data_IF_982162522411
#
_entry.id   IF_982162522411
#
_cell.length_a   1.000
_cell.length_b   1.000
_cell.length_c   1.000
_cell.angle_alpha   90.00
_cell.angle_beta   90.00
_cell.angle_gamma   90.00
#
_symmetry.space_group_name_H-M   'P 1'
#
loop_
_entity.id
_entity.type
_entity.pdbx_description
1 polymer ?
#
# COMPACT_ATOMS: atom_id res chain seq x y z
N UNK A 1 29.47 4.88 -7.28
CA UNK A 1 28.43 5.57 -7.76
C UNK A 1 29.03 7.00 -6.82
N UNK A 2 28.55 7.90 -7.46
CA UNK A 2 29.18 9.54 -6.77
C UNK A 2 27.63 9.82 -6.01
N UNK A 3 28.02 10.10 -4.57
CA UNK A 3 27.60 10.56 -3.53
C UNK A 3 26.30 11.32 -4.23
N UNK A 4 26.45 12.12 -5.29
CA UNK A 4 25.12 13.24 -5.11
C UNK A 4 24.27 12.62 -6.81
N UNK A 5 24.85 11.29 -6.98
CA UNK A 5 23.53 10.86 -7.91
C UNK A 5 22.43 10.40 -7.76
N UNK A 6 21.50 10.31 -8.31
CA UNK A 6 20.20 9.36 -8.32
C UNK A 6 20.61 7.89 -7.58
N UNK A 7 19.77 7.15 -6.76
CA UNK A 7 20.01 5.79 -6.38
C UNK A 7 17.76 5.36 -6.97
N UNK A 8 18.26 5.41 -8.24
CA UNK A 8 17.44 4.55 -8.76
C UNK A 8 17.57 3.70 -8.74
N UNK A 9 16.80 2.65 -7.96
CA UNK A 9 16.82 0.59 -8.43
C UNK A 9 16.94 -0.05 -9.68
N UNK A 10 16.07 0.33 -10.71
CA UNK A 10 15.53 -0.11 -11.79
C UNK A 10 16.58 0.05 -12.87
N UNK A 11 16.98 1.12 -12.82
CA UNK A 11 17.87 1.59 -13.74
C UNK A 11 18.79 3.32 -13.14
N UNK A 12 20.41 2.98 -14.38
CA UNK A 12 21.16 3.54 -14.12
C UNK A 12 20.05 5.34 -14.46
N UNK A 13 21.00 6.23 -13.73
CA UNK A 13 20.42 7.78 -13.60
C UNK A 13 21.13 8.52 -13.10
N UNK A 14 21.89 9.47 -13.74
CA UNK A 14 23.13 10.27 -14.21
C UNK A 14 22.79 11.62 -13.29
N UNK A 15 21.34 11.79 -13.00
CA UNK A 15 20.46 13.06 -12.91
C UNK A 15 20.82 13.07 -10.79
N UNK A 16 21.19 14.24 -10.58
CA UNK A 16 21.58 14.66 -9.16
C UNK A 16 20.22 14.26 -8.33
N UNK A 17 20.66 14.03 -7.28
CA UNK A 17 19.65 14.15 -6.16
C UNK A 17 19.33 15.44 -6.02
N UNK A 18 17.65 15.28 -5.63
CA UNK A 18 17.12 16.51 -4.83
C UNK A 18 16.91 16.75 -3.52
N UNK A 19 16.93 17.93 -2.77
CA UNK A 19 17.68 18.52 -1.76
C UNK A 19 16.22 18.83 -1.31
N UNK A 20 16.00 18.39 0.23
CA UNK A 20 14.51 17.97 1.09
C UNK A 20 14.90 19.72 1.87
N UNK A 21 13.61 20.06 2.22
CA UNK A 21 13.52 21.91 2.26
C UNK A 21 14.68 21.78 4.09
N UNK A 22 14.73 20.79 4.51
CA UNK A 22 16.07 20.81 5.12
C UNK A 22 17.85 20.25 5.11
N UNK A 23 17.70 20.90 4.02
CA UNK A 23 19.23 20.62 3.06
C UNK A 23 19.33 19.14 3.15
N UNK A 24 19.15 18.12 3.85
CA UNK A 24 19.45 16.72 3.52
C UNK A 24 18.68 15.76 1.78
N UNK A 25 19.48 15.38 1.54
CA UNK A 25 19.49 14.88 0.07
C UNK A 25 18.70 14.13 -0.14
N UNK A 26 17.37 13.70 -1.11
CA UNK A 26 16.61 12.61 -0.93
C UNK A 26 17.39 11.32 -1.77
N UNK A 27 17.33 10.81 -1.70
CA UNK A 27 17.54 9.57 -2.50
C UNK A 27 16.93 9.29 -4.10
N UNK A 28 16.16 10.08 -4.57
CA UNK A 28 16.18 9.81 -5.77
C UNK A 28 15.92 11.53 -6.58
N UNK A 29 16.57 11.54 -7.82
CA UNK A 29 16.17 13.03 -8.51
C UNK A 29 14.73 13.80 -8.72
N UNK A 30 14.40 14.52 -9.02
CA UNK A 30 13.48 15.04 -9.15
C UNK A 30 12.47 14.96 -9.63
N UNK A 31 13.07 13.82 -11.04
CA UNK A 31 12.37 13.38 -11.80
C UNK A 31 11.35 11.48 -11.59
N UNK A 32 12.43 10.96 -11.03
CA UNK A 32 12.27 10.26 -10.50
C UNK A 32 10.75 10.25 -9.25
N UNK A 33 11.31 11.22 -8.52
CA UNK A 33 10.11 11.71 -7.15
C UNK A 33 8.82 12.23 -7.72
N UNK A 34 8.86 12.47 -8.98
CA UNK A 34 7.07 13.05 -9.49
C UNK A 34 6.61 12.12 -9.99
N UNK A 35 7.45 10.74 -10.70
CA UNK A 35 6.64 9.97 -11.30
C UNK A 35 6.69 8.88 -10.08
N UNK A 36 7.22 8.58 -8.75
CA UNK A 36 6.47 7.55 -8.23
C UNK A 36 5.30 8.72 -7.24
N UNK A 37 5.60 9.82 -7.09
CA UNK A 37 4.36 10.00 -6.42
C UNK A 37 3.57 10.08 -7.69
N UNK A 38 3.60 10.61 -8.70
CA UNK A 38 1.82 10.03 -9.65
C UNK A 38 1.62 8.42 -9.86
N UNK A 39 2.15 7.81 -10.01
CA UNK A 39 2.47 6.14 -9.28
C UNK A 39 1.44 5.70 -8.24
N UNK A 40 2.11 6.66 -7.09
CA UNK A 40 1.25 6.35 -5.68
C UNK A 40 -0.33 6.76 -5.71
N UNK A 41 -0.50 7.88 -6.15
CA UNK A 41 -1.32 8.64 -6.63
C UNK A 41 -2.82 7.61 -7.01
N UNK A 42 -2.10 7.44 -7.98
CA UNK A 42 -3.12 6.54 -9.22
C UNK A 42 -3.47 4.94 -8.49
N UNK A 43 -2.76 4.58 -7.67
CA UNK A 43 -2.60 3.38 -6.96
C UNK A 43 -3.73 3.58 -5.75
N UNK A 44 -3.55 4.82 -5.23
CA UNK A 44 -4.33 5.49 -4.11
C UNK A 44 -5.67 5.45 -4.51
N UNK A 45 -6.32 5.70 -5.86
CA UNK A 45 -6.69 6.11 -6.71
C UNK A 45 -7.90 4.85 -7.18
N UNK A 46 -7.35 4.14 -7.41
CA UNK A 46 -7.31 2.82 -8.04
C UNK A 46 -7.99 1.73 -6.57
N UNK A 47 -7.29 2.07 -5.58
CA UNK A 47 -7.77 1.32 -4.07
C UNK A 47 -8.74 1.73 -3.76
N UNK A 48 -9.43 2.88 -3.67
CA UNK A 48 -10.01 4.15 -3.39
C UNK A 48 -11.46 3.32 -4.19
N UNK A 49 -11.43 3.15 -5.47
CA UNK A 49 -12.42 2.65 -6.05
C UNK A 49 -13.13 1.40 -5.79
N UNK A 50 -11.51 0.52 -5.82
CA UNK A 50 -12.27 -0.82 -5.22
C UNK A 50 -13.06 -0.96 -3.94
N UNK A 51 -12.92 0.09 -3.24
CA UNK A 51 -13.06 0.07 -1.46
C UNK A 51 -14.52 0.21 -1.63
N UNK A 52 -14.96 1.22 -2.78
CA UNK A 52 -16.14 2.05 -3.35
C UNK A 52 -16.92 1.19 -3.95
N UNK A 53 -16.53 0.01 -4.76
CA UNK A 53 -16.71 -1.14 -5.35
C UNK A 53 -17.68 -2.03 -4.31
N UNK A 54 -17.02 -2.39 -3.85
CA UNK A 54 -16.93 -3.57 -2.98
C UNK A 54 -18.29 -3.26 -1.55
N UNK A 55 -18.06 -1.92 -1.58
CA UNK A 55 -19.27 -1.15 -0.34
C UNK A 55 -20.53 -1.54 -0.97
N UNK A 56 -20.94 -0.70 -2.57
CA UNK A 56 -21.82 -1.03 -3.36
C UNK A 56 -21.99 -2.45 -3.42
N UNK A 57 -21.83 -3.03 -3.76
CA UNK A 57 -21.72 -4.88 -3.90
C UNK A 57 -22.68 -5.14 -2.62
N UNK A 58 -21.90 -4.74 -1.51
CA UNK A 58 -22.36 -5.03 -0.03
C UNK A 58 -23.81 -5.10 -0.42
N UNK A 59 -24.38 -3.68 -0.50
CA UNK A 59 -25.37 -2.89 -0.52
C UNK A 59 -26.26 -3.60 -1.25
N UNK A 60 -25.81 -3.71 -2.17
CA UNK A 60 -26.80 -4.94 -3.13
C UNK A 60 -27.07 -6.01 -3.07
N UNK A 61 -26.75 -7.00 -2.39
CA UNK A 61 -26.75 -8.20 -1.58
C UNK A 61 -27.59 -8.10 -0.50
N UNK A 62 -27.53 -7.29 0.63
CA UNK A 62 -28.10 -6.54 1.05
C UNK A 62 -29.70 -6.55 1.27
N UNK A 63 -30.16 -5.55 -0.27
CA UNK A 63 -31.42 -5.66 -1.41
C UNK A 63 -31.72 -6.57 -1.42
N UNK A 64 -30.96 -7.63 -1.74
CA UNK A 64 -31.54 -8.70 -2.47
C UNK A 64 -31.93 -9.82 -1.56
N UNK A 65 -32.02 -9.96 -0.46
CA UNK A 65 -32.22 -11.04 0.20
C UNK A 65 -33.40 -10.98 1.20
N UNK A 66 -34.39 -10.00 1.11
CA UNK A 66 -35.97 -10.10 1.00
C UNK A 66 -36.60 -10.03 0.06
N UNK A 67 -36.29 -10.68 -1.01
CA UNK A 67 -37.28 -11.48 -2.34
C UNK A 67 -36.97 -13.03 -1.99
N UNK A 68 -38.58 -13.38 -1.98
CA UNK A 68 -38.54 -14.95 -1.84
C UNK A 68 -38.05 -15.65 -2.98
N UNK A 69 -37.01 -16.34 -2.93
CA UNK A 69 -36.68 -17.56 -3.56
C UNK A 69 -36.61 -17.60 -5.54
N UNK A 70 -35.83 -17.85 -5.89
CA UNK A 70 -35.33 -18.77 -6.88
C UNK A 70 -33.73 -19.11 -7.66
N UNK A 71 -33.31 -19.81 -7.75
CA UNK A 71 -32.26 -20.43 -8.55
C UNK A 71 -31.13 -19.96 -8.59
N UNK A 72 -29.72 -19.92 -8.45
CA UNK A 72 -28.40 -20.66 -8.94
C UNK A 72 -27.97 -19.50 -10.32
N UNK A 73 -26.75 -18.87 -9.47
CA UNK A 73 -25.46 -19.18 -10.08
C UNK A 73 -24.28 -19.07 -9.85
N UNK A 74 -23.50 -19.89 -9.78
CA UNK A 74 -21.68 -19.75 -9.06
C UNK A 74 -21.28 -18.88 -10.15
N UNK A 75 -20.75 -17.76 -9.27
CA UNK A 75 -20.16 -16.88 -9.92
C UNK A 75 -18.27 -17.31 -9.83
N UNK A 76 -17.87 -17.05 -11.55
CA UNK A 76 -16.48 -17.30 -11.44
C UNK A 76 -15.80 -16.52 -10.94
N UNK A 77 -14.78 -16.95 -10.11
CA UNK A 77 -13.65 -16.02 -9.60
C UNK A 77 -12.54 -15.61 -10.62
N UNK A 78 -12.66 -14.21 -11.27
CA UNK A 78 -11.39 -13.40 -11.82
C UNK A 78 -10.85 -12.92 -11.30
N UNK A 79 -9.48 -14.33 -11.45
CA UNK A 79 -7.83 -13.51 -10.72
C UNK A 79 -7.73 -12.09 -10.84
N UNK A 80 -7.76 -11.51 -10.21
CA UNK A 80 -7.20 -10.15 -10.54
C UNK A 80 -5.51 -10.49 -11.06
N UNK A 81 -5.14 -10.02 -12.01
CA UNK A 81 -3.45 -10.01 -12.32
C UNK A 81 -2.68 -9.03 -11.45
N UNK A 82 -2.57 -9.13 -10.37
CA UNK A 82 -1.26 -8.00 -9.85
C UNK A 82 -0.40 -7.94 -10.56
N UNK A 83 0.00 -7.29 -10.86
CA UNK A 83 1.30 -6.37 -11.59
C UNK A 83 2.43 -6.92 -10.62
N UNK A 84 3.67 -7.84 -11.13
CA UNK A 84 4.17 -8.38 -10.15
C UNK A 84 5.39 -6.99 -9.92
N UNK A 85 5.81 -6.17 -11.00
CA UNK A 85 6.20 -4.90 -10.67
C UNK A 85 5.94 -4.31 -9.84
N UNK A 86 4.81 -4.11 -9.45
CA UNK A 86 4.02 -3.29 -8.86
C UNK A 86 4.31 -3.49 -7.31
N UNK A 87 4.76 -4.40 -6.85
CA UNK A 87 4.81 -5.22 -5.57
C UNK A 87 6.41 -4.61 -5.02
N UNK A 88 7.14 -4.22 -5.65
CA UNK A 88 8.42 -4.35 -5.15
C UNK A 88 9.36 -3.21 -4.10
N UNK A 89 8.12 -1.69 -4.10
CA UNK A 89 8.49 -0.72 -3.09
C UNK A 89 7.68 -0.58 -2.22
N UNK A 90 7.04 -2.22 -1.35
CA UNK A 90 6.73 -1.72 -0.22
C UNK A 90 7.47 -2.67 0.92
N UNK A 91 8.26 -3.49 0.23
CA UNK A 91 9.77 -4.57 0.32
C UNK A 91 11.02 -4.15 0.57
N UNK A 92 11.20 -3.27 -0.08
CA UNK A 92 12.90 -2.62 -0.80
C UNK A 92 13.61 -2.23 0.04
N UNK A 93 13.29 -2.05 1.09
CA UNK A 93 13.92 -1.78 2.40
C UNK A 93 14.61 -3.02 2.94
N UNK A 94 16.03 -2.79 2.80
CA UNK A 94 16.72 -3.96 3.58
C UNK A 94 15.83 -3.91 5.20
N UNK A 95 15.53 -5.44 5.76
CA UNK A 95 15.01 -5.82 6.48
C UNK A 95 16.23 -5.13 7.37
N UNK A 96 16.31 -4.46 8.46
CA UNK A 96 17.81 -3.81 9.30
C UNK A 96 17.09 -5.02 10.34
N UNK A 97 18.64 -6.08 11.02
CA UNK A 97 17.93 -7.12 11.81
C UNK A 97 17.11 -6.33 12.99
N UNK A 98 15.75 -6.77 13.69
CA UNK A 98 15.89 -6.74 14.45
C UNK A 98 16.37 -6.48 16.11
N UNK A 99 16.84 -6.07 16.38
CA UNK A 99 18.40 -6.20 18.07
C UNK A 99 17.62 -6.92 18.45
N UNK A 100 17.80 -7.55 18.85
CA UNK A 100 17.65 -9.10 20.20
C UNK A 100 17.18 -8.73 21.27
N UNK A 101 18.14 -7.52 21.74
CA UNK A 101 17.96 -6.63 22.78
C UNK A 101 16.09 -6.94 22.94
N UNK A 102 15.54 -7.40 24.04
CA UNK A 102 13.86 -7.39 24.36
C UNK A 102 14.40 -6.85 25.73
N UNK A 103 14.27 -5.22 25.55
CA UNK A 103 13.88 -4.72 26.99
C UNK A 103 13.05 -3.40 26.60
N UNK A 104 12.06 -3.82 26.89
CA UNK A 104 10.93 -2.43 27.21
C UNK A 104 9.93 -2.18 25.91
N UNK A 105 9.38 -2.50 25.48
CA UNK A 105 7.83 -2.42 24.79
C UNK A 105 7.23 -2.31 26.06
N UNK A 106 7.16 -0.83 26.33
CA UNK A 106 5.90 -0.58 27.26
C UNK A 106 4.61 -1.37 26.78
N UNK A 107 3.97 -2.27 27.25
CA UNK A 107 2.90 -2.95 27.21
C UNK A 107 1.87 -2.37 27.53
N UNK A 108 1.62 -1.07 26.85
CA UNK A 108 0.43 -0.01 27.42
C UNK A 108 -0.75 -0.18 25.82
N UNK A 109 -0.49 -1.51 25.38
CA UNK A 109 -1.53 -1.84 24.78
C UNK A 109 -3.24 -1.21 25.02
N UNK A 110 -3.78 0.13 24.73
CA UNK A 110 -5.26 0.67 25.83
C UNK A 110 -6.14 -0.50 25.25
N UNK A 111 -7.51 -0.45 25.84
CA UNK A 111 -8.36 -0.93 25.93
C UNK A 111 -9.17 -0.94 24.81
N UNK A 112 -8.98 0.61 24.49
CA UNK A 112 -9.52 0.94 23.10
C UNK A 112 -8.99 0.47 22.08
N UNK A 113 -7.90 -0.17 21.74
CA UNK A 113 -6.92 -0.66 20.57
C UNK A 113 -7.49 -2.25 20.47
N UNK A 114 -7.91 -2.83 21.76
CA UNK A 114 -8.60 -4.45 21.03
C UNK A 114 -9.74 -4.17 20.48
N UNK A 115 -10.66 -3.15 21.17
CA UNK A 115 -12.01 -2.55 20.62
C UNK A 115 -11.88 -2.36 18.79
N UNK A 116 -10.87 -1.76 18.54
CA UNK A 116 -10.61 -2.00 16.92
C UNK A 116 -10.73 -3.27 15.94
N UNK A 117 -10.06 -4.14 16.79
CA UNK A 117 -9.21 -5.26 16.55
C UNK A 117 -10.77 -6.43 16.33
N UNK A 118 -11.27 -6.12 17.14
CA UNK A 118 -12.42 -6.59 17.76
C UNK A 118 -13.76 -6.36 16.79
N UNK A 119 -13.63 -5.63 15.76
CA UNK A 119 -14.52 -5.21 15.16
C UNK A 119 -14.17 -5.59 13.69
N UNK A 120 -13.42 -6.27 13.62
CA UNK A 120 -13.00 -7.02 12.09
C UNK A 120 -12.95 -8.35 11.96
N UNK A 121 -13.31 -9.11 12.79
CA UNK A 121 -13.78 -10.58 13.07
C UNK A 121 -15.18 -10.47 13.05
#
# INVERSE_FOLDING_TARGET
MTVMQCQYAYKECTNTRSVKRDGKLHRLCEYHRSRANAMQKTYAAKRRTEVRNAKRQESKIMSTLNTPTSSTNVATIETVDINIDDMMWLFGCPIEPIPTTYSEIDNDITQDDYAFLSLLL
#
